data_IF_783813227507
#
_entry.id   IF_783813227507
#
_cell.length_a   1.000
_cell.length_b   1.000
_cell.length_c   1.000
_cell.angle_alpha   90.00
_cell.angle_beta   90.00
_cell.angle_gamma   90.00
#
_symmetry.space_group_name_H-M   'P 1'
#
loop_
_entity.id
_entity.type
_entity.pdbx_description
1 polymer ?
#
# COMPACT_ATOMS: atom_id res chain seq x y z
N UNK A 1 -4.76 17.48 1.19
CA UNK A 1 -3.84 16.20 2.23
C UNK A 1 -4.38 15.23 2.25
N UNK A 2 -3.58 14.04 1.73
CA UNK A 2 -3.39 12.57 1.08
C UNK A 2 -4.49 11.44 1.44
N UNK A 3 -5.50 11.25 0.07
CA UNK A 3 -6.53 10.34 0.80
C UNK A 3 -6.44 9.78 1.54
N UNK A 4 -4.88 8.52 1.86
CA UNK A 4 -4.79 7.74 2.72
C UNK A 4 -3.71 7.84 3.20
N UNK A 5 -3.63 8.74 4.56
CA UNK A 5 -2.38 8.69 5.72
C UNK A 5 -1.86 7.74 5.81
N UNK A 6 -2.29 6.47 5.82
CA UNK A 6 -1.80 5.19 6.64
C UNK A 6 -0.91 4.83 5.34
N UNK A 7 -0.79 5.04 4.29
CA UNK A 7 0.10 4.89 3.33
C UNK A 7 1.50 5.51 3.37
N UNK A 8 1.56 6.20 4.15
CA UNK A 8 2.59 6.96 4.52
C UNK A 8 3.68 6.23 5.59
N UNK A 9 3.24 5.46 6.07
CA UNK A 9 4.52 4.69 6.93
C UNK A 9 4.95 3.64 6.27
N UNK A 10 4.67 3.24 5.07
CA UNK A 10 5.20 2.17 4.16
C UNK A 10 6.15 2.92 2.98
N UNK A 11 5.84 4.58 2.71
CA UNK A 11 7.10 4.71 1.95
C UNK A 11 8.29 5.36 2.35
N UNK A 12 9.08 5.33 2.11
CA UNK A 12 10.51 5.19 2.50
C UNK A 12 11.79 5.98 2.06
N UNK A 13 11.80 7.14 2.82
CA UNK A 13 12.76 8.55 2.62
C UNK A 13 12.41 9.00 1.14
N UNK A 14 13.07 9.32 -0.20
CA UNK A 14 12.76 10.20 -1.32
C UNK A 14 12.40 8.98 -2.21
N UNK A 15 11.62 8.07 -2.20
CA UNK A 15 11.12 7.14 -3.29
C UNK A 15 9.99 8.04 -3.85
N UNK A 16 10.14 7.47 -4.91
CA UNK A 16 8.93 7.69 -6.11
C UNK A 16 7.92 7.48 -5.92
N UNK A 17 6.61 8.01 -6.51
CA UNK A 17 5.17 7.33 -6.19
C UNK A 17 4.93 5.79 -7.21
N UNK A 18 5.76 5.77 -8.25
CA UNK A 18 5.85 4.71 -8.67
C UNK A 18 6.96 3.83 -8.44
N UNK A 19 8.09 4.19 -7.68
CA UNK A 19 8.88 3.03 -7.02
C UNK A 19 7.82 2.63 -5.79
N UNK A 20 7.10 3.84 -5.08
CA UNK A 20 6.62 3.30 -3.91
C UNK A 20 5.19 2.18 -4.44
N UNK A 21 4.51 2.80 -5.52
CA UNK A 21 3.21 1.73 -5.86
C UNK A 21 4.14 0.37 -6.59
N UNK A 22 5.28 0.02 -7.09
CA UNK A 22 5.71 -1.38 -7.09
C UNK A 22 6.26 -2.12 -6.25
N UNK A 23 7.01 -1.34 -5.17
CA UNK A 23 7.10 -1.93 -4.04
C UNK A 23 5.87 -2.78 -3.29
N UNK A 24 4.71 -1.71 -3.41
CA UNK A 24 3.11 -1.97 -2.60
C UNK A 24 2.71 -3.64 -3.86
N UNK A 25 3.19 -3.33 -4.70
CA UNK A 25 2.54 -4.51 -5.84
C UNK A 25 3.54 -6.03 -4.97
N UNK A 26 4.75 -5.79 -4.87
CA UNK A 26 5.43 -6.56 -4.71
C UNK A 26 4.94 -7.53 -2.83
N UNK A 27 4.74 -6.21 -2.04
CA UNK A 27 4.05 -6.77 -0.45
C UNK A 27 3.11 -7.62 -0.57
N UNK A 28 2.23 -6.84 -1.74
CA UNK A 28 0.67 -7.72 -1.74
C UNK A 28 0.85 -8.90 -2.29
N UNK A 29 2.11 -9.37 -2.72
CA UNK A 29 2.16 -11.17 -3.16
C UNK A 29 2.89 -11.81 -1.65
N UNK A 30 3.29 -11.27 -0.70
CA UNK A 30 3.52 -11.80 0.57
C UNK A 30 2.24 -11.68 1.50
N UNK A 31 1.38 -13.14 1.80
CA UNK A 31 0.60 -13.22 2.61
C UNK A 31 0.35 -12.37 3.47
N UNK A 32 0.86 -12.26 4.63
CA UNK A 32 1.38 -11.63 5.89
C UNK A 32 0.91 -10.01 5.55
N UNK A 33 1.59 -9.53 4.47
CA UNK A 33 1.89 -8.26 4.03
C UNK A 33 0.48 -7.56 3.22
N UNK A 34 -0.15 -8.80 2.46
CA UNK A 34 -1.73 -8.77 1.67
C UNK A 34 -2.01 -8.73 2.70
N UNK A 35 -2.54 -9.34 3.99
CA UNK A 35 -4.05 -8.95 5.86
C UNK A 35 -3.15 -8.05 6.02
N UNK A 36 -2.13 -7.29 6.29
CA UNK A 36 -1.76 -5.94 6.58
C UNK A 36 -2.27 -4.92 5.63
N UNK A 37 -2.35 -5.27 4.61
CA UNK A 37 -2.80 -4.31 3.27
C UNK A 37 -4.12 -4.28 3.07
N UNK A 38 -5.42 -5.01 3.59
CA UNK A 38 -6.77 -5.66 3.00
C UNK A 38 -7.37 -4.47 4.00
N UNK A 39 -6.85 -3.91 4.85
CA UNK A 39 -8.25 -3.13 5.17
C UNK A 39 -8.00 -1.62 4.62
N UNK A 40 -7.33 -1.29 3.64
CA UNK A 40 -6.57 0.05 3.06
C UNK A 40 -6.69 -0.51 1.80
N UNK A 41 -6.77 -1.57 1.31
CA UNK A 41 -7.80 -1.77 0.10
C UNK A 41 -8.93 -1.89 -0.32
N UNK A 42 -9.72 -2.81 0.90
CA UNK A 42 -11.22 -1.91 0.88
C UNK A 42 -11.42 -1.04 0.79
N UNK A 43 -11.12 -0.10 1.75
CA UNK A 43 -11.39 1.21 1.84
C UNK A 43 -10.86 2.13 0.25
N UNK A 44 -10.56 1.94 0.00
CA UNK A 44 -9.93 1.74 -1.83
C UNK A 44 -11.08 1.58 -2.97
N UNK A 45 -12.22 0.42 -1.87
CA UNK A 45 -12.95 0.06 -3.02
C UNK A 45 -12.34 -1.48 -3.58
N UNK A 46 -11.42 -2.16 -3.10
CA UNK A 46 -11.29 -3.73 -3.40
C UNK A 46 -12.59 -4.48 -3.31
N UNK A 47 -12.51 -5.21 -4.18
CA UNK A 47 -13.55 -6.43 -3.59
C UNK A 47 -13.03 -7.74 -4.49
N UNK A 48 -13.04 -8.79 -3.52
CA UNK A 48 -12.40 -9.86 -3.49
C UNK A 48 -13.19 -10.80 -4.57
#
# INVERSE_FOLDING_TARGET
MSEMPEMGKYSQGTESYQQFAIRIADMLLEPEKFRELYPILEKSGFQP
#
